data_IF_467008639808
#
_entry.id   IF_467008639808
#
_cell.length_a   1.000
_cell.length_b   1.000
_cell.length_c   1.000
_cell.angle_alpha   90.00
_cell.angle_beta   90.00
_cell.angle_gamma   90.00
#
_symmetry.space_group_name_H-M   'P 1'
#
loop_
_entity.id
_entity.type
_entity.pdbx_description
1 polymer ?
#
# COMPACT_ATOMS: atom_id res chain seq x y z
N UNK A 1 -21.45 7.17 -15.09
CA UNK A 1 -20.02 7.29 -14.06
C UNK A 1 -19.82 6.06 -13.80
N UNK A 2 -18.79 5.60 -14.35
CA UNK A 2 -18.01 4.22 -14.10
C UNK A 2 -17.31 4.53 -12.72
N UNK A 3 -17.86 3.45 -11.59
CA UNK A 3 -17.73 3.14 -10.54
C UNK A 3 -15.76 3.32 -9.86
N UNK A 4 -15.23 4.10 -9.55
CA UNK A 4 -13.51 3.61 -9.47
C UNK A 4 -13.15 2.54 -8.45
N UNK A 5 -11.84 1.77 -9.10
CA UNK A 5 -12.38 0.32 -8.25
C UNK A 5 -10.64 0.45 -8.09
N UNK A 6 -10.13 -0.16 -7.01
CA UNK A 6 -8.45 -0.30 -7.18
C UNK A 6 -8.67 -1.45 -6.37
N UNK A 7 -7.11 -2.64 -6.87
CA UNK A 7 -6.95 -3.99 -6.05
C UNK A 7 -5.83 -3.32 -4.92
N UNK A 8 -6.49 -3.90 -3.95
CA UNK A 8 -6.08 -3.47 -2.30
C UNK A 8 -5.10 -5.08 -2.22
N UNK A 9 -3.94 -5.34 -1.62
CA UNK A 9 -3.08 -6.49 -1.35
C UNK A 9 -3.20 -6.52 0.11
N UNK A 10 -3.20 -5.26 0.81
CA UNK A 10 -2.80 -5.35 2.07
C UNK A 10 -3.43 -4.15 3.09
N UNK A 11 -4.20 -4.15 4.03
CA UNK A 11 -4.70 -2.85 4.73
C UNK A 11 -4.05 -3.17 6.39
N UNK A 12 -2.97 -2.13 6.81
CA UNK A 12 -2.33 -2.00 7.74
C UNK A 12 -3.10 -0.99 8.79
N UNK A 13 -3.69 -1.34 10.21
CA UNK A 13 -4.02 -0.06 11.32
C UNK A 13 -2.93 -0.34 11.70
N UNK A 14 -3.45 1.21 12.54
CA UNK A 14 -2.61 1.71 13.37
C UNK A 14 -1.20 1.87 12.95
N UNK A 15 -0.77 2.20 11.85
CA UNK A 15 0.99 2.60 11.35
C UNK A 15 1.07 3.87 11.72
N UNK A 16 2.37 3.58 12.80
CA UNK A 16 2.81 4.89 13.31
C UNK A 16 4.35 5.65 12.60
N UNK A 17 4.58 4.88 11.28
CA UNK A 17 5.84 5.13 10.97
C UNK A 17 5.69 5.86 9.16
N UNK A 18 4.50 5.59 8.82
CA UNK A 18 3.58 5.57 7.77
C UNK A 18 3.10 7.32 7.72
N UNK A 19 3.84 8.48 8.27
CA UNK A 19 3.23 9.90 8.13
C UNK A 19 3.12 10.35 10.11
N UNK A 20 2.67 11.52 9.58
CA UNK A 20 2.22 12.07 11.29
C UNK A 20 1.27 11.38 12.14
N UNK A 21 0.98 11.08 13.11
CA UNK A 21 -0.35 10.37 13.62
C UNK A 21 -0.44 9.16 13.71
N UNK A 22 -1.39 8.61 13.91
CA UNK A 22 -1.94 7.17 13.93
C UNK A 22 -2.37 6.74 12.75
N UNK A 23 -2.39 6.14 11.38
CA UNK A 23 -2.69 5.84 10.63
C UNK A 23 -3.27 4.57 10.17
N UNK A 24 -4.20 4.75 8.82
CA UNK A 24 -4.73 3.24 8.44
C UNK A 24 -3.68 3.25 6.92
N UNK A 25 -2.55 2.77 6.35
CA UNK A 25 -2.08 2.66 5.71
C UNK A 25 -3.15 1.14 4.90
N UNK A 26 -3.01 1.91 3.46
CA UNK A 26 -3.88 0.86 2.85
C UNK A 26 -2.75 0.92 1.59
N UNK A 27 -2.47 -0.62 1.17
CA UNK A 27 -1.30 -1.23 0.58
C UNK A 27 -1.75 -1.81 -1.34
N UNK A 28 -1.61 -0.82 -1.63
CA UNK A 28 -2.12 -1.33 -3.59
C UNK A 28 -1.69 -2.31 -3.90
N UNK A 29 -2.29 -3.18 -4.76
CA UNK A 29 -1.65 -4.07 -5.34
C UNK A 29 -0.93 -3.97 -7.01
N UNK A 30 0.06 -3.87 -7.17
CA UNK A 30 1.36 -3.99 -8.02
C UNK A 30 2.04 -3.24 -8.35
N UNK A 31 3.59 -2.91 -8.54
CA UNK A 31 4.10 -2.07 -8.83
C UNK A 31 5.05 -2.32 -10.09
N UNK A 32 5.33 -1.39 -11.13
CA UNK A 32 6.01 -1.91 -12.21
C UNK A 32 7.71 -2.15 -12.08
N UNK A 33 8.28 -1.53 -10.95
CA UNK A 33 9.61 -0.91 -10.13
C UNK A 33 10.12 -3.15 -10.07
N UNK A 34 11.44 -2.67 -10.21
CA UNK A 34 12.35 -4.36 -9.93
C UNK A 34 13.36 -3.49 -8.85
N UNK A 35 12.82 -3.21 -8.47
CA UNK A 35 13.71 -2.68 -7.28
C UNK A 35 14.04 -4.03 -5.97
N UNK A 36 16.07 -4.02 -6.13
CA UNK A 36 16.69 -4.82 -5.53
C UNK A 36 16.60 -4.88 -3.66
N UNK A 37 16.23 -4.50 -3.71
CA UNK A 37 15.73 -3.97 -2.09
C UNK A 37 13.71 -3.73 -1.91
N UNK A 38 13.35 -4.06 -2.59
CA UNK A 38 11.73 -3.90 -2.51
C UNK A 38 11.06 -4.16 -1.18
N UNK A 39 10.96 -3.08 -0.12
CA UNK A 39 10.13 -3.88 1.07
C UNK A 39 9.56 -4.54 0.84
N UNK A 40 8.43 -4.75 -0.25
CA UNK A 40 6.92 -5.34 -0.44
C UNK A 40 6.98 -5.94 -1.54
N UNK A 41 7.72 -6.96 -1.54
CA UNK A 41 7.98 -7.48 -3.09
C UNK A 41 7.05 -8.60 -3.40
N UNK A 42 5.90 -8.52 -2.62
CA UNK A 42 5.01 -9.22 -2.84
C UNK A 42 3.25 -8.65 -3.53
N UNK A 43 3.66 -6.92 -3.52
CA UNK A 43 2.74 -5.84 -3.43
C UNK A 43 2.23 -6.40 -5.32
#
# INVERSE_FOLDING_TARGET
MSETKGLIFNIQRFSLHDGPGIRTTIFLKGCPLKCLWCHNPEG
#
